data_IF_515017915408
#
_entry.id   IF_515017915408
#
_cell.length_a   1.000
_cell.length_b   1.000
_cell.length_c   1.000
_cell.angle_alpha   90.00
_cell.angle_beta   90.00
_cell.angle_gamma   90.00
#
_symmetry.space_group_name_H-M   'P 1'
#
loop_
_entity.id
_entity.type
_entity.pdbx_description
1 polymer ?
#
# COMPACT_ATOMS: atom_id res chain seq x y z
N UNK A 1 18.32 8.50 4.60
CA UNK A 1 18.33 8.14 5.86
C UNK A 1 19.80 7.40 6.57
N UNK A 2 20.13 6.30 6.17
CA UNK A 2 21.15 5.53 6.81
C UNK A 2 22.23 6.56 7.46
N UNK A 3 22.41 7.76 7.06
CA UNK A 3 23.63 8.73 7.00
C UNK A 3 23.25 10.06 8.04
N UNK A 4 21.57 9.78 8.47
CA UNK A 4 21.59 10.68 9.64
C UNK A 4 21.86 10.58 10.95
N UNK A 5 22.33 11.70 11.59
CA UNK A 5 23.07 11.31 12.78
C UNK A 5 22.20 11.69 13.98
N UNK A 6 22.62 10.46 14.96
CA UNK A 6 21.60 10.23 15.89
C UNK A 6 20.47 9.36 15.17
N UNK A 7 20.49 8.57 14.09
CA UNK A 7 19.70 7.32 13.79
C UNK A 7 20.44 6.11 13.87
N UNK A 8 19.88 5.23 14.38
CA UNK A 8 20.60 3.86 13.96
C UNK A 8 19.61 3.03 13.44
N UNK A 9 19.83 1.66 12.43
CA UNK A 9 19.06 1.00 12.06
C UNK A 9 19.30 -0.18 12.23
N UNK A 10 18.49 -1.00 12.61
CA UNK A 10 18.53 -2.71 12.71
C UNK A 10 17.10 -2.92 11.59
N UNK A 11 17.77 -3.95 11.14
CA UNK A 11 16.86 -4.96 10.85
C UNK A 11 16.30 -5.98 11.37
N UNK A 12 15.15 -6.59 11.66
CA UNK A 12 15.07 -7.53 12.81
C UNK A 12 13.21 -7.13 12.83
N UNK A 13 13.10 -8.26 13.09
CA UNK A 13 11.25 -8.19 13.49
C UNK A 13 10.77 -7.91 14.61
N UNK A 14 9.81 -6.95 15.08
CA UNK A 14 9.76 -6.71 16.50
C UNK A 14 8.41 -7.33 16.91
N UNK A 15 8.78 -8.38 18.14
CA UNK A 15 7.89 -9.21 18.73
C UNK A 15 6.70 -8.93 19.93
N UNK A 16 7.47 -7.73 20.76
CA UNK A 16 6.59 -6.85 21.48
C UNK A 16 6.79 -5.90 21.94
N UNK A 17 6.33 -4.96 22.33
CA UNK A 17 6.46 -3.57 23.05
C UNK A 17 6.70 -4.33 24.67
N UNK A 18 8.10 -3.57 24.97
CA UNK A 18 8.36 -3.65 26.69
C UNK A 18 7.42 -2.93 27.33
N UNK A 19 6.12 -2.98 28.14
CA UNK A 19 5.91 -2.55 29.35
C UNK A 19 6.14 -2.65 30.48
N UNK A 20 6.34 -1.44 31.30
CA UNK A 20 6.41 -1.48 33.10
C UNK A 20 5.85 0.34 33.16
N UNK A 21 4.87 -0.55 34.54
CA UNK A 21 3.99 0.21 35.19
C UNK A 21 3.22 0.83 34.44
N UNK A 22 2.77 0.14 33.71
CA UNK A 22 1.77 0.73 32.18
C UNK A 22 2.62 1.83 31.08
N UNK A 23 3.95 1.83 31.20
CA UNK A 23 4.51 2.87 30.36
C UNK A 23 5.52 2.12 29.29
N UNK A 24 5.09 2.57 28.23
CA UNK A 24 6.13 1.84 27.22
C UNK A 24 7.54 2.22 27.40
N UNK A 25 8.39 0.94 27.55
CA UNK A 25 9.92 1.08 28.21
C UNK A 25 11.04 0.94 26.69
N UNK A 26 10.19 0.00 25.62
CA UNK A 26 11.26 -0.20 24.37
C UNK A 26 10.61 -1.14 23.67
N UNK A 27 11.06 -2.11 22.99
CA UNK A 27 11.10 -3.72 21.99
C UNK A 27 11.75 -4.72 22.40
N UNK A 28 11.16 -5.89 22.08
CA UNK A 28 12.00 -6.81 22.04
C UNK A 28 12.07 -7.30 20.66
N UNK A 29 12.84 -8.07 19.77
CA UNK A 29 13.08 -8.41 18.46
C UNK A 29 13.16 -10.04 18.61
N UNK A 30 12.74 -10.66 17.66
CA UNK A 30 12.46 -11.73 17.55
C UNK A 30 13.71 -12.68 17.58
N UNK A 31 15.06 -12.51 16.94
CA UNK A 31 16.31 -12.83 17.42
C UNK A 31 16.91 -12.49 18.54
N UNK A 32 15.90 -11.91 19.76
CA UNK A 32 15.94 -11.94 20.88
C UNK A 32 16.47 -10.94 21.27
N UNK A 33 17.03 -9.80 20.97
CA UNK A 33 17.51 -8.60 20.88
C UNK A 33 16.34 -7.49 22.03
N UNK A 34 16.88 -6.52 22.64
CA UNK A 34 15.99 -5.52 23.37
C UNK A 34 16.36 -4.53 23.33
N UNK A 35 15.68 -3.46 22.71
CA UNK A 35 16.29 -1.94 22.53
C UNK A 35 15.07 -1.03 23.67
N UNK A 36 15.78 -0.58 24.33
CA UNK A 36 15.56 0.31 25.61
C UNK A 36 14.73 1.56 24.69
N UNK A 37 13.88 2.52 24.89
CA UNK A 37 13.64 3.51 24.35
C UNK A 37 12.34 4.26 25.40
N UNK A 38 12.49 5.44 25.68
CA UNK A 38 10.99 5.95 26.37
C UNK A 38 9.76 6.13 25.24
N UNK A 39 10.01 6.02 24.03
CA UNK A 39 8.80 6.35 23.43
C UNK A 39 9.25 5.10 22.34
N UNK A 40 8.17 4.58 21.64
CA UNK A 40 7.72 3.48 20.28
C UNK A 40 6.64 4.20 19.51
N UNK A 41 7.09 4.13 18.15
CA UNK A 41 6.37 4.21 17.36
C UNK A 41 6.52 3.18 16.54
N UNK A 42 4.99 2.79 16.12
CA UNK A 42 4.57 1.88 15.49
C UNK A 42 4.44 1.77 14.31
N UNK A 43 5.22 1.29 12.98
CA UNK A 43 4.72 1.96 11.77
C UNK A 43 4.89 1.00 10.56
N UNK A 44 3.87 -0.24 10.87
CA UNK A 44 3.94 -1.69 10.85
C UNK A 44 3.51 -2.00 9.27
N UNK A 45 2.81 -1.06 8.88
CA UNK A 45 2.39 -0.80 7.38
C UNK A 45 1.05 -1.87 6.95
N UNK A 46 1.47 -2.95 6.17
CA UNK A 46 0.03 -4.02 5.94
C UNK A 46 1.12 -5.52 6.87
N UNK A 47 1.97 -5.43 7.77
CA UNK A 47 2.73 -6.87 8.47
C UNK A 47 1.66 -7.25 9.85
N UNK A 48 0.90 -6.67 9.93
CA UNK A 48 0.68 -6.83 11.49
C UNK A 48 -0.82 -8.44 11.16
N UNK A 49 -0.64 -9.40 11.42
CA UNK A 49 -1.21 -10.24 10.97
C UNK A 49 -1.58 -10.17 9.20
N UNK A 50 -0.62 -9.71 8.96
CA UNK A 50 -1.31 -9.98 7.40
C UNK A 50 -1.48 -10.77 6.75
N UNK A 51 -2.59 -10.85 5.73
CA UNK A 51 -2.94 -11.75 5.14
C UNK A 51 -2.88 -11.74 3.47
N UNK A 52 -2.79 -12.23 2.52
CA UNK A 52 -2.33 -11.82 1.63
C UNK A 52 -3.87 -12.21 0.69
N UNK A 53 -4.33 -12.02 -0.46
CA UNK A 53 -5.92 -12.47 -1.56
C UNK A 53 -5.16 -12.14 -3.04
N UNK A 54 -4.63 -13.41 -3.48
CA UNK A 54 -4.91 -13.00 -5.20
C UNK A 54 -5.68 -14.23 -5.74
N UNK A 55 -6.93 -13.47 -6.44
CA UNK A 55 -7.97 -14.59 -6.37
C UNK A 55 -8.63 -14.98 -5.11
N UNK A 56 -8.53 -16.26 -5.63
CA UNK A 56 -9.04 -17.19 -4.53
C UNK A 56 -8.01 -17.74 -3.64
N UNK A 57 -6.95 -17.69 -3.52
CA UNK A 57 -5.59 -17.93 -3.08
C UNK A 57 -5.16 -16.87 -1.71
N UNK A 58 -4.80 -17.75 -1.33
CA UNK A 58 -4.33 -16.91 0.16
C UNK A 58 -3.15 -17.44 1.10
N UNK A 59 -2.38 -16.60 1.68
CA UNK A 59 -1.54 -16.87 2.18
C UNK A 59 -0.90 -15.92 3.34
N UNK A 60 -0.59 -16.07 4.67
CA UNK A 60 -0.23 -15.28 5.61
C UNK A 60 1.56 -14.70 5.52
N UNK A 61 1.12 -13.22 5.24
CA UNK A 61 2.26 -12.43 4.64
C UNK A 61 2.47 -10.99 5.02
N UNK A 62 3.09 -10.08 5.28
CA UNK A 62 2.92 -8.67 5.17
C UNK A 62 3.34 -7.60 3.83
N UNK A 63 3.79 -8.61 3.02
CA UNK A 63 4.37 -7.69 1.41
C UNK A 63 4.95 -9.57 0.68
N UNK A 64 3.97 -9.48 -0.25
CA UNK A 64 4.43 -10.71 -1.15
C UNK A 64 5.58 -11.35 -1.08
N UNK A 65 6.00 -12.77 -0.34
CA UNK A 65 6.93 -13.27 0.32
C UNK A 65 7.81 -12.48 1.50
N UNK A 66 7.01 -11.81 1.91
CA UNK A 66 7.75 -11.45 3.33
C UNK A 66 6.77 -11.87 4.86
N UNK A 67 7.05 -12.72 5.70
CA UNK A 67 6.44 -13.08 6.54
C UNK A 67 5.89 -11.97 7.49
N UNK A 68 4.65 -12.31 7.79
CA UNK A 68 3.66 -11.13 8.67
C UNK A 68 4.26 -11.19 10.53
N UNK A 69 4.03 -10.11 10.55
CA UNK A 69 4.45 -9.91 12.03
C UNK A 69 3.34 -10.10 12.60
N UNK A 70 3.72 -11.51 13.74
CA UNK A 70 1.68 -12.52 14.26
C UNK A 70 1.62 -12.20 15.61
N UNK A 71 2.20 -11.45 16.11
CA UNK A 71 2.31 -11.41 17.86
C UNK A 71 1.91 -9.80 18.21
N UNK A 72 2.65 -8.85 17.71
CA UNK A 72 2.35 -7.59 17.73
C UNK A 72 1.12 -6.81 18.19
N UNK A 73 -0.12 -7.11 17.28
CA UNK A 73 -1.27 -7.10 17.23
C UNK A 73 -2.27 -8.12 18.89
N UNK A 74 -1.79 -8.72 18.99
CA UNK A 74 -2.17 -9.77 19.77
C UNK A 74 -2.04 -8.86 21.38
N UNK A 75 -1.09 -8.34 21.35
CA UNK A 75 -0.32 -7.96 22.71
C UNK A 75 -1.20 -6.15 22.35
N UNK A 76 -1.19 -5.69 21.54
CA UNK A 76 -1.73 -4.21 21.86
C UNK A 76 -3.51 -4.51 21.95
N UNK A 77 -4.22 -5.73 21.72
CA UNK A 77 -5.21 -6.07 22.04
C UNK A 77 -5.58 -6.62 23.70
N UNK A 78 -4.59 -7.26 24.08
CA UNK A 78 -4.02 -7.45 25.13
C UNK A 78 -3.99 -6.28 26.35
N UNK A 79 -3.17 -5.12 25.99
CA UNK A 79 -3.06 -3.77 26.49
C UNK A 79 -4.23 -2.75 26.28
N UNK A 80 -5.29 -3.17 26.05
CA UNK A 80 -6.90 -2.53 25.35
C UNK A 80 -7.37 -1.31 24.53
N UNK A 81 -6.40 -1.59 23.47
CA UNK A 81 -6.34 -1.11 22.43
C UNK A 81 -7.55 -1.84 21.30
N UNK A 82 -8.42 -0.86 20.63
CA UNK A 82 -9.13 -1.70 19.59
C UNK A 82 -8.44 -1.86 18.87
N UNK A 83 -8.54 -3.19 18.28
CA UNK A 83 -7.28 -3.71 17.10
C UNK A 83 -8.39 -4.58 16.27
N UNK A 84 -8.61 -3.73 15.11
CA UNK A 84 -9.84 -4.01 13.58
C UNK A 84 -8.40 -4.74 12.78
N UNK A 85 -9.64 -5.16 11.69
CA UNK A 85 -8.75 -5.56 10.60
C UNK A 85 -9.36 -4.76 9.32
N UNK A 86 -8.14 -4.22 8.76
CA UNK A 86 -8.40 -3.29 7.49
C UNK A 86 -8.11 -4.18 6.48
N UNK A 87 -8.66 -3.46 5.01
CA UNK A 87 -8.30 -4.21 3.89
C UNK A 87 -7.85 -3.10 2.90
N UNK A 88 -7.06 -3.33 2.53
CA UNK A 88 -6.57 -2.37 0.98
C UNK A 88 -6.22 -3.16 -0.01
N UNK A 89 -6.17 -2.62 -1.45
CA UNK A 89 -5.91 -3.43 -2.41
C UNK A 89 -4.59 -2.51 -2.93
N UNK A 90 -4.09 -4.03 -4.29
CA UNK A 90 -2.46 -3.75 -4.64
C UNK A 90 -2.88 -3.85 -6.20
N UNK A 91 -3.05 -2.52 -6.83
CA UNK A 91 -3.17 -3.10 -8.53
C UNK A 91 -1.85 -3.48 -9.12
N UNK A 92 -2.22 -4.54 -9.66
CA UNK A 92 -1.23 -5.10 -11.25
C UNK A 92 -0.17 -3.97 -11.33
N UNK A 93 0.89 -4.49 -11.28
CA UNK A 93 1.84 -3.87 -12.03
C UNK A 93 2.40 -4.75 -13.33
N UNK A 94 2.69 -3.96 -14.62
CA UNK A 94 2.47 -3.92 -15.94
C UNK A 94 3.95 -3.51 -16.60
N UNK A 95 4.43 -4.45 -17.41
CA UNK A 95 5.71 -3.85 -18.29
C UNK A 95 5.77 -3.29 -19.12
N UNK A 96 6.53 -2.46 -19.40
CA UNK A 96 5.93 -0.82 -20.09
C UNK A 96 6.52 -1.24 -21.77
N UNK A 97 7.06 -2.68 -22.10
CA UNK A 97 6.77 -3.23 -23.42
C UNK A 97 5.26 -4.02 -23.67
N UNK A 98 4.67 -4.11 -22.76
CA UNK A 98 3.31 -4.51 -23.51
C UNK A 98 2.07 -3.21 -22.97
N UNK A 99 2.53 -1.68 -23.07
CA UNK A 99 1.51 -0.93 -22.88
C UNK A 99 1.62 0.09 -24.41
N UNK A 100 0.33 0.29 -24.92
CA UNK A 100 0.21 1.04 -25.87
C UNK A 100 -0.03 2.20 -25.75
N UNK A 101 0.91 2.80 -25.07
CA UNK A 101 0.54 4.35 -25.06
C UNK A 101 -0.24 5.73 -25.88
N UNK A 102 0.18 5.18 -27.33
CA UNK A 102 -0.67 5.97 -28.05
C UNK A 102 -1.93 5.68 -28.09
N UNK A 103 -3.10 5.46 -27.46
CA UNK A 103 -4.00 4.98 -27.05
C UNK A 103 -4.32 5.63 -25.62
N UNK A 104 -3.48 6.54 -24.74
CA UNK A 104 -3.25 6.70 -23.18
C UNK A 104 -3.24 8.46 -23.74
N UNK A 105 -3.66 9.38 -22.86
CA UNK A 105 -3.34 10.93 -22.72
C UNK A 105 -2.13 11.41 -21.53
N UNK A 106 -1.30 11.40 -22.41
CA UNK A 106 0.07 11.58 -21.81
C UNK A 106 0.14 13.07 -20.41
N UNK A 107 0.15 12.94 -19.09
CA UNK A 107 0.14 13.86 -17.79
C UNK A 107 1.86 13.87 -17.42
N UNK A 108 1.72 14.84 -18.15
CA UNK A 108 3.34 15.65 -17.73
C UNK A 108 3.29 16.20 -15.95
N UNK A 109 4.22 16.16 -15.70
CA UNK A 109 4.73 17.20 -14.34
C UNK A 109 4.29 18.50 -14.62
N UNK A 110 4.21 19.64 -13.23
CA UNK A 110 4.84 20.50 -13.11
C UNK A 110 5.50 21.18 -14.36
N UNK A 111 5.65 22.24 -15.17
CA UNK A 111 6.58 23.10 -15.84
C UNK A 111 7.50 23.77 -14.91
N UNK A 112 7.17 23.94 -14.22
CA UNK A 112 7.83 25.04 -12.96
C UNK A 112 7.74 23.96 -11.39
N UNK A 113 8.54 22.81 -11.25
CA UNK A 113 8.16 22.22 -10.00
C UNK A 113 8.71 22.47 -8.44
N UNK A 114 8.19 22.29 -8.06
CA UNK A 114 8.07 23.25 -6.50
C UNK A 114 8.51 21.92 -5.23
N UNK A 115 9.43 22.00 -4.42
CA UNK A 115 9.82 20.94 -3.70
C UNK A 115 9.21 20.94 -2.53
N UNK A 116 8.62 19.59 -1.63
CA UNK A 116 7.89 19.56 -0.71
C UNK A 116 8.47 19.82 0.49
N UNK A 117 9.68 19.96 0.66
CA UNK A 117 10.25 20.46 1.45
C UNK A 117 10.93 22.05 1.66
N UNK A 118 10.55 22.79 2.84
CA UNK A 118 11.23 23.96 3.00
C UNK A 118 12.44 24.60 3.02
N UNK A 119 13.69 23.64 3.49
CA UNK A 119 14.80 23.21 3.42
C UNK A 119 15.31 23.29 1.89
N UNK A 120 14.61 22.93 0.84
CA UNK A 120 15.20 22.65 -0.31
C UNK A 120 15.18 23.84 -1.01
N UNK A 121 16.22 24.51 -1.88
CA UNK A 121 16.17 25.80 -2.72
C UNK A 121 15.01 25.86 -4.06
N UNK A 122 14.36 25.84 -3.84
CA UNK A 122 13.31 26.22 -4.97
C UNK A 122 13.90 26.73 -6.47
N UNK A 123 14.62 27.97 -6.08
CA UNK A 123 15.22 28.14 -8.04
C UNK A 123 16.31 27.03 -8.22
N UNK A 124 16.56 26.45 -7.56
CA UNK A 124 17.00 24.80 -8.29
C UNK A 124 17.43 24.03 -8.16
N UNK A 125 15.56 24.11 -8.05
CA UNK A 125 15.09 22.42 -7.73
C UNK A 125 14.48 22.46 -9.45
N UNK A 126 14.96 20.96 -9.75
CA UNK A 126 14.59 20.78 -11.52
C UNK A 126 14.56 19.22 -11.36
N UNK A 127 14.07 18.51 -10.45
CA UNK A 127 13.97 17.01 -10.88
C UNK A 127 13.57 16.60 -12.00
N UNK A 128 14.28 15.44 -12.34
CA UNK A 128 13.96 14.84 -13.17
C UNK A 128 12.41 13.87 -13.31
N UNK A 129 11.25 14.41 -14.52
CA UNK A 129 10.21 14.12 -14.70
C UNK A 129 9.55 13.16 -15.18
N UNK A 130 8.61 12.07 -15.41
CA UNK A 130 8.31 11.42 -15.83
C UNK A 130 7.28 11.14 -15.98
N UNK A 131 6.30 11.15 -17.23
CA UNK A 131 4.76 11.52 -17.46
C UNK A 131 3.85 10.42 -17.01
N UNK A 132 3.06 10.71 -16.30
CA UNK A 132 1.71 9.32 -15.85
C UNK A 132 1.08 9.26 -17.07
N UNK A 133 0.27 8.85 -17.60
CA UNK A 133 -0.60 8.43 -18.65
C UNK A 133 -2.12 8.03 -17.94
N UNK A 134 -2.77 8.28 -18.66
CA UNK A 134 -4.35 8.40 -18.53
C UNK A 134 -5.03 7.91 -19.44
N UNK A 135 -6.22 6.70 -18.31
CA UNK A 135 -6.50 5.50 -19.41
C UNK A 135 -7.92 5.59 -18.72
N UNK A 136 -8.91 4.38 -19.46
CA UNK A 136 -10.07 4.24 -18.51
C UNK A 136 -9.94 2.47 -19.10
N UNK A 137 -11.02 2.18 -17.48
CA UNK A 137 -11.86 1.01 -18.09
C UNK A 137 -13.44 1.00 -18.75
N UNK A 138 -13.66 0.25 -19.56
CA UNK A 138 -14.77 -0.05 -20.52
C UNK A 138 -15.87 -0.59 -20.22
N UNK A 139 -16.93 -0.88 -20.88
CA UNK A 139 -17.75 -1.73 -20.66
C UNK A 139 -18.07 -3.42 -20.66
N UNK A 140 -16.57 -3.58 -21.31
CA UNK A 140 -16.55 -4.87 -21.12
C UNK A 140 -15.68 -5.70 -19.99
N UNK A 141 -15.11 -4.50 -19.77
CA UNK A 141 -14.26 -4.75 -18.34
C UNK A 141 -14.82 -4.71 -17.11
N UNK A 142 -16.13 -3.60 -17.35
CA UNK A 142 -17.22 -3.46 -16.39
C UNK A 142 -18.20 -5.29 -16.17
N UNK A 143 -18.85 -5.47 -17.50
CA UNK A 143 -19.05 -6.92 -17.47
C UNK A 143 -18.55 -7.98 -17.34
N UNK A 144 -17.14 -8.20 -17.57
CA UNK A 144 -16.26 -9.03 -17.06
C UNK A 144 -16.03 -9.47 -15.47
N UNK A 145 -15.77 -7.80 -14.61
CA UNK A 145 -16.15 -7.65 -13.27
C UNK A 145 -17.33 -8.29 -12.68
N UNK A 146 -18.14 -7.27 -13.04
CA UNK A 146 -20.02 -7.72 -13.01
C UNK A 146 -19.74 -9.58 -12.59
N UNK A 147 -19.33 -9.93 -13.61
CA UNK A 147 -19.78 -11.48 -14.10
C UNK A 147 -18.94 -12.33 -12.99
N UNK A 148 -18.18 -11.96 -12.02
CA UNK A 148 -17.47 -12.76 -11.50
C UNK A 148 -17.52 -12.15 -9.88
N UNK A 149 -18.73 -11.56 -9.45
CA UNK A 149 -18.79 -11.15 -8.24
C UNK A 149 -19.08 -12.38 -7.19
N UNK A 150 -19.82 -13.17 -7.75
CA UNK A 150 -19.79 -14.30 -6.87
C UNK A 150 -18.42 -15.43 -6.43
N UNK A 151 -17.37 -14.98 -7.19
CA UNK A 151 -15.87 -15.65 -7.21
C UNK A 151 -14.95 -14.62 -6.31
N UNK A 152 -15.37 -13.33 -6.37
CA UNK A 152 -14.25 -12.06 -6.05
C UNK A 152 -14.12 -11.89 -4.63
N UNK A 153 -13.33 -12.27 -3.86
CA UNK A 153 -13.13 -12.23 -2.40
C UNK A 153 -13.67 -11.55 -1.19
N UNK A 154 -13.74 -10.34 -2.12
CA UNK A 154 -14.28 -9.15 -1.59
C UNK A 154 -15.64 -9.29 -1.13
N UNK A 155 -16.30 -10.01 -2.25
CA UNK A 155 -17.72 -10.23 -2.35
C UNK A 155 -18.13 -11.41 -1.49
N UNK A 156 -17.68 -12.39 -1.43
CA UNK A 156 -17.84 -13.52 -0.90
C UNK A 156 -17.81 -13.65 0.41
N UNK A 157 -17.34 -12.87 0.84
CA UNK A 157 -17.00 -13.00 2.37
C UNK A 157 -15.18 -13.27 3.15
N UNK A 158 -14.86 -14.01 1.82
CA UNK A 158 -13.38 -14.16 2.18
C UNK A 158 -12.33 -13.38 2.70
N UNK A 159 -12.36 -11.83 2.59
CA UNK A 159 -11.93 -10.56 3.05
C UNK A 159 -12.70 -10.15 4.16
N UNK A 160 -12.79 -10.77 5.29
CA UNK A 160 -12.82 -10.13 6.53
C UNK A 160 -12.28 -8.49 7.05
N UNK A 161 -13.01 -7.50 6.60
CA UNK A 161 -12.11 -6.09 6.80
C UNK A 161 -13.20 -5.03 6.79
N UNK A 162 -12.91 -4.22 6.91
CA UNK A 162 -13.05 -2.47 6.18
C UNK A 162 -12.31 -1.97 5.60
N UNK A 163 -12.99 -2.05 4.12
CA UNK A 163 -12.09 -1.02 3.28
C UNK A 163 -11.40 0.37 4.07
N UNK A 164 -10.17 1.15 3.70
CA UNK A 164 -10.13 2.27 3.84
C UNK A 164 -10.93 3.27 2.86
N UNK A 165 -11.60 3.83 3.55
CA UNK A 165 -13.07 5.28 2.77
C UNK A 165 -12.56 5.73 2.09
N UNK A 166 -11.37 5.72 1.21
CA UNK A 166 -10.59 6.08 0.36
C UNK A 166 -9.84 5.41 -0.94
N UNK A 167 -10.25 4.49 -0.42
CA UNK A 167 -9.09 3.45 -1.53
C UNK A 167 -10.10 2.38 -1.99
N UNK A 168 -11.50 2.43 -2.50
CA UNK A 168 -12.13 1.56 -2.72
C UNK A 168 -11.34 1.23 -4.45
N UNK A 169 -11.18 -0.50 -4.52
CA UNK A 169 -11.17 -1.25 -5.58
C UNK A 169 -11.96 -0.69 -6.66
N UNK A 170 -11.52 -1.59 -7.81
CA UNK A 170 -11.97 -1.43 -8.85
C UNK A 170 -13.35 -2.17 -8.60
N UNK A 171 -13.59 -3.13 -8.06
CA UNK A 171 -14.79 -4.14 -7.79
C UNK A 171 -15.87 -3.14 -7.54
N UNK A 172 -15.67 -2.55 -6.45
CA UNK A 172 -16.35 -1.36 -5.36
C UNK A 172 -16.70 0.03 -6.31
N UNK A 173 -15.97 0.08 -7.49
CA UNK A 173 -16.52 0.88 -7.72
C UNK A 173 -17.30 0.73 -9.22
N UNK A 174 -17.30 -0.50 -9.56
CA UNK A 174 -17.74 -0.90 -10.47
C UNK A 174 -19.32 -1.34 -9.94
N UNK A 175 -19.39 -1.84 -8.77
CA UNK A 175 -20.64 -2.24 -8.14
C UNK A 175 -21.03 -0.91 -7.79
N UNK A 176 -20.30 0.18 -7.11
CA UNK A 176 -21.61 1.17 -6.32
C UNK A 176 -22.08 2.19 -7.78
N UNK A 177 -21.10 2.53 -8.69
CA UNK A 177 -21.03 3.32 -9.56
C UNK A 177 -21.52 2.48 -10.60
N UNK A 178 -22.57 2.02 -10.83
CA UNK A 178 -22.89 1.11 -11.44
C UNK A 178 -23.31 1.52 -12.89
N UNK A 179 -23.55 2.89 -12.97
CA UNK A 179 -24.35 3.91 -13.80
C UNK A 179 -22.85 4.60 -14.91
N UNK A 180 -22.03 4.25 -14.33
CA UNK A 180 -20.68 4.54 -14.99
C UNK A 180 -20.00 3.86 -15.71
N UNK A 181 -20.05 3.99 -17.18
CA UNK A 181 -19.50 3.14 -18.08
C UNK A 181 -17.74 3.46 -17.86
N UNK A 182 -17.30 4.31 -17.60
CA UNK A 182 -15.93 3.82 -17.04
C UNK A 182 -15.31 4.49 -16.44
N UNK A 183 -14.48 4.15 -15.33
CA UNK A 183 -13.34 5.03 -14.22
C UNK A 183 -12.04 5.01 -14.82
N UNK A 184 -11.72 6.11 -14.71
CA UNK A 184 -10.15 6.69 -14.84
C UNK A 184 -9.52 5.86 -14.30
N UNK A 185 -8.10 5.63 -15.08
CA UNK A 185 -6.83 5.21 -14.49
C UNK A 185 -5.78 5.78 -14.34
N UNK A 186 -4.58 5.87 -14.25
CA UNK A 186 -3.32 6.21 -14.08
C UNK A 186 -2.34 5.40 -14.18
N UNK A 187 -1.41 4.94 -15.47
CA UNK A 187 -0.08 4.90 -15.24
C UNK A 187 0.66 5.13 -14.39
N UNK A 188 1.30 4.74 -13.89
CA UNK A 188 2.85 5.52 -13.26
C UNK A 188 3.50 4.91 -13.17
N UNK A 189 4.99 5.64 -13.36
CA UNK A 189 6.09 4.70 -13.48
C UNK A 189 6.79 4.61 -12.51
N UNK A 190 7.64 3.12 -12.15
CA UNK A 190 7.55 3.01 -10.80
C UNK A 190 9.14 3.25 -10.66
N UNK A 191 9.82 3.57 -11.56
CA UNK A 191 11.32 4.00 -11.94
C UNK A 191 11.30 5.04 -12.35
N UNK A 192 12.70 5.39 -12.71
CA UNK A 192 13.40 6.98 -14.09
C UNK A 192 13.47 5.59 -15.09
N UNK A 193 13.75 4.34 -15.32
CA UNK A 193 14.09 3.85 -16.14
C UNK A 193 12.30 3.03 -17.00
N UNK A 194 11.28 3.59 -15.75
CA UNK A 194 10.13 3.15 -16.41
C UNK A 194 9.87 2.10 -17.46
N UNK A 195 10.38 0.97 -16.58
CA UNK A 195 10.39 -0.55 -17.08
C UNK A 195 8.64 -0.97 -16.26
N UNK A 196 8.55 -0.87 -15.61
CA UNK A 196 7.27 -1.23 -14.50
C UNK A 196 6.59 -0.22 -14.59
N UNK A 197 5.02 -0.17 -14.82
CA UNK A 197 3.94 1.10 -14.43
C UNK A 197 2.97 0.53 -13.46
N UNK A 198 2.41 0.93 -12.97
CA UNK A 198 1.38 0.67 -11.69
C UNK A 198 0.39 1.68 -12.26
N UNK A 199 -1.00 0.54 -12.12
CA UNK A 199 -2.53 1.08 -12.41
C UNK A 199 -3.01 1.82 -11.77
N UNK A 200 -2.70 2.62 -10.87
CA UNK A 200 -3.51 3.26 -9.56
C UNK A 200 -4.83 3.62 -10.29
N UNK A 201 -5.85 3.48 -9.55
CA UNK A 201 -7.16 3.56 -9.52
C UNK A 201 -8.17 1.99 -9.94
N UNK A 202 -7.05 1.12 -10.18
CA UNK A 202 -8.13 -0.45 -10.52
C UNK A 202 -8.04 -0.90 -8.67
#
# INVERSE_FOLDING_TARGET
CLNTKNLEVYQDEVSNIIIKDGMACGVNTKLGESFKSQKVIITAGTFMKGLIHIGENQYPAGRAWEQPSTTLSDQLRELGFNVGRLKTGTPARINSNSINFDKMEAHGGDEKPLPFSFRTNKDNFNPIQLPCYITYTNELTHTLIRDNFDRAPLFTGQIEGTGPRYCPSIEDKVNRFSERNRHQLFLEPQTLTAEEYYINGL
#
